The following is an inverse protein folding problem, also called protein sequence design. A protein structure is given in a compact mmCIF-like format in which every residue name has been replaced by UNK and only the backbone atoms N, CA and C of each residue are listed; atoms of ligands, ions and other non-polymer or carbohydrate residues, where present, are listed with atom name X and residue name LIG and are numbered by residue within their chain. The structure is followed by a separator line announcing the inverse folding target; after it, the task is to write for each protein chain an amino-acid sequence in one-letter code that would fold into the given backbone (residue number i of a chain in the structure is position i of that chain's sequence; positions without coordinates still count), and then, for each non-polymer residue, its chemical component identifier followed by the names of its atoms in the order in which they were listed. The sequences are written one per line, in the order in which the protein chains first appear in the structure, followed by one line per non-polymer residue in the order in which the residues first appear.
data_IF_465790048893
#
_entry.id   IF_465790048893
#
_cell.length_a   1.000
_cell.length_b   1.000
_cell.length_c   1.000
_cell.angle_alpha   90.00
_cell.angle_beta   90.00
_cell.angle_gamma   90.00
#
_symmetry.space_group_name_H-M   'P 1'
#
loop_
_entity.id
_entity.type
_entity.pdbx_description
1 polymer ?
#
# COMPACT_ATOMS: atom_id res chain seq x y z
N UNK A 1 5.37 -10.84 1.64
CA UNK A 1 5.05 -9.35 2.96
C UNK A 1 6.00 -8.60 3.65
N UNK A 2 7.12 -9.27 3.98
CA UNK A 2 8.26 -8.28 4.72
C UNK A 2 9.16 -7.73 3.99
N UNK A 3 9.74 -8.30 2.92
CA UNK A 3 10.10 -7.27 1.99
C UNK A 3 9.53 -5.45 1.47
N UNK A 4 8.44 -6.24 1.04
CA UNK A 4 7.35 -4.62 0.73
C UNK A 4 7.82 -3.75 2.43
N UNK A 5 7.14 -4.26 3.66
CA UNK A 5 7.23 -3.58 4.83
C UNK A 5 8.52 -3.39 4.91
N UNK A 6 9.86 -3.59 4.85
CA UNK A 6 10.86 -3.20 4.84
C UNK A 6 11.62 -2.36 4.27
N UNK A 7 10.69 -2.05 2.58
CA UNK A 7 11.42 -1.25 1.37
C UNK A 7 10.43 0.26 1.74
N UNK A 8 9.13 0.44 2.53
CA UNK A 8 9.13 1.47 3.20
C UNK A 8 9.53 2.86 3.64
N UNK A 9 9.82 3.37 2.30
CA UNK A 9 10.70 4.71 3.47
C UNK A 9 10.76 5.41 4.49
N UNK A 10 11.16 6.11 4.80
CA UNK A 10 11.42 6.68 6.52
C UNK A 10 10.18 8.53 6.00
N UNK A 11 9.28 8.44 6.22
CA UNK A 11 7.83 9.42 6.03
C UNK A 11 8.14 10.65 7.05
N UNK A 12 8.86 11.83 6.36
CA UNK A 12 9.07 13.00 7.01
C UNK A 12 7.79 13.57 7.41
N UNK A 13 7.15 13.95 8.58
CA UNK A 13 6.25 14.93 9.15
C UNK A 13 6.78 16.15 9.51
N UNK A 14 6.08 17.29 9.55
CA UNK A 14 6.06 18.31 9.26
C UNK A 14 7.02 18.78 10.92
N UNK A 15 6.97 18.32 11.87
CA UNK A 15 7.59 18.72 13.29
C UNK A 15 8.33 17.34 13.26
N UNK A 16 9.41 16.93 14.35
CA UNK A 16 10.06 15.91 14.57
C UNK A 16 10.79 14.68 14.12
N UNK A 17 10.97 13.58 14.30
CA UNK A 17 11.71 12.56 13.71
C UNK A 17 11.04 11.88 12.79
N UNK A 18 11.60 11.67 11.66
CA UNK A 18 10.90 10.87 10.65
C UNK A 18 10.71 9.57 10.63
N UNK A 19 9.54 9.55 10.72
CA UNK A 19 8.49 7.98 10.71
C UNK A 19 9.42 7.05 10.16
N UNK A 20 9.89 6.02 10.43
CA UNK A 20 10.45 4.98 9.93
C UNK A 20 9.09 3.51 10.18
N UNK A 21 8.57 3.53 11.08
CA UNK A 21 7.69 2.49 11.45
C UNK A 21 6.24 2.49 11.61
N UNK A 22 5.63 1.74 10.65
CA UNK A 22 4.26 1.67 10.69
C UNK A 22 3.44 0.99 12.16
N UNK A 23 2.75 1.96 11.88
CA UNK A 23 1.61 1.52 13.43
C UNK A 23 1.18 0.37 13.22
N UNK A 24 0.12 0.45 12.11
CA UNK A 24 -0.61 -0.81 11.69
C UNK A 24 -0.53 -1.13 10.41
N UNK A 25 -0.80 -2.07 10.23
CA UNK A 25 -0.77 -2.95 8.44
C UNK A 25 -2.08 -3.49 7.97
N UNK A 26 -2.84 -2.98 6.92
CA UNK A 26 -4.18 -3.35 6.78
C UNK A 26 -3.81 -4.51 5.54
N UNK A 27 -3.79 -5.79 5.39
CA UNK A 27 -3.58 -6.19 4.08
C UNK A 27 -5.12 -7.70 3.96
N UNK A 28 -5.09 -8.01 2.94
CA UNK A 28 -6.17 -9.40 2.39
C UNK A 28 -5.82 -10.26 3.49
N UNK A 29 -6.90 -10.86 3.07
CA UNK A 29 -7.05 -12.69 3.69
C UNK A 29 -6.20 -13.01 3.14
N UNK A 30 -5.59 -13.16 2.04
CA UNK A 30 -4.84 -14.05 1.30
C UNK A 30 -3.29 -13.85 1.96
N UNK A 31 -3.07 -12.86 3.08
CA UNK A 31 -1.74 -12.95 4.03
C UNK A 31 -2.17 -13.30 5.49
N UNK A 32 -3.18 -13.90 5.62
CA UNK A 32 -3.42 -14.59 7.00
C UNK A 32 -3.07 -15.60 6.80
N UNK A 33 -2.15 -15.55 7.54
CA UNK A 33 -0.59 -16.45 7.91
C UNK A 33 -0.02 -16.40 9.18
N UNK A 34 0.14 -17.25 9.75
CA UNK A 34 1.47 -17.26 11.47
C UNK A 34 2.64 -16.54 11.00
N UNK A 35 3.24 -16.49 10.13
CA UNK A 35 4.01 -16.55 9.82
C UNK A 35 4.18 -14.93 9.16
N UNK A 36 3.28 -14.54 8.40
CA UNK A 36 2.91 -12.89 8.37
C UNK A 36 2.69 -12.03 9.54
N UNK A 37 1.84 -12.68 10.55
CA UNK A 37 1.45 -11.86 12.07
C UNK A 37 2.12 -12.04 12.71
N UNK A 38 3.51 -12.90 12.43
CA UNK A 38 4.47 -12.99 13.65
C UNK A 38 5.27 -11.99 12.87
N UNK A 39 5.83 -12.17 11.70
CA UNK A 39 7.07 -10.92 11.52
C UNK A 39 6.27 -9.80 11.75
N UNK A 40 4.64 -8.93 11.72
CA UNK A 40 4.23 -7.75 11.51
C UNK A 40 4.85 -7.24 13.31
N UNK A 41 4.56 -8.51 14.02
CA UNK A 41 4.70 -8.39 15.51
C UNK A 41 5.85 -8.01 15.98
N UNK A 42 7.06 -8.76 15.57
CA UNK A 42 8.39 -8.94 15.55
C UNK A 42 8.78 -7.32 15.02
N UNK A 43 8.34 -6.35 14.45
CA UNK A 43 8.32 -5.07 14.05
C UNK A 43 7.30 -4.05 14.68
N UNK A 44 7.28 -4.49 16.00
CA UNK A 44 6.01 -3.73 16.63
C UNK A 44 4.76 -2.92 15.46
N UNK A 45 4.35 -3.71 14.78
CA UNK A 45 3.33 -3.06 13.44
C UNK A 45 2.15 -3.96 13.77
N UNK A 46 1.08 -3.57 14.34
CA UNK A 46 -0.22 -4.34 14.68
C UNK A 46 -0.89 -4.57 13.37
N UNK A 47 -0.88 -5.85 13.08
CA UNK A 47 -1.39 -6.58 11.84
C UNK A 47 -2.95 -6.38 11.84
N UNK A 48 -3.33 -5.74 11.16
CA UNK A 48 -5.35 -5.96 10.62
C UNK A 48 -5.45 -6.52 9.20
N UNK A 49 -4.98 -7.68 9.55
CA UNK A 49 -5.03 -8.94 8.22
C UNK A 49 -6.69 -9.43 8.84
N UNK A 50 -7.76 -9.44 7.95
CA UNK A 50 -8.99 -10.08 8.10
C UNK A 50 -8.48 -11.74 8.33
N UNK A 51 -9.18 -12.32 9.04
CA UNK A 51 -9.16 -13.95 9.58
C UNK A 51 -10.05 -14.38 8.25
N UNK A 52 -9.61 -15.54 7.68
CA UNK A 52 -10.51 -16.48 7.48
C UNK A 52 -11.32 -17.40 8.10
N UNK A 53 -12.76 -17.69 7.43
CA UNK A 53 -14.04 -18.41 8.09
C UNK A 53 -14.12 -17.44 9.28
N UNK A 54 -13.69 -16.26 9.71
CA UNK A 54 -14.02 -15.78 10.95
C UNK A 54 -15.09 -13.83 10.77
N UNK A 55 -14.39 -13.39 9.81
CA UNK A 55 -14.90 -11.79 9.47
C UNK A 55 -15.96 -11.51 8.16
N UNK A 56 -17.06 -11.06 8.88
CA UNK A 56 -18.02 -10.55 7.52
C UNK A 56 -17.23 -9.69 6.63
N UNK A 57 -17.60 -9.24 5.42
CA UNK A 57 -17.19 -8.71 4.02
C UNK A 57 -17.83 -7.20 4.73
N UNK A 58 -18.84 -6.92 5.48
CA UNK A 58 -19.38 -5.54 6.17
C UNK A 58 -18.21 -4.71 7.04
N UNK A 59 -17.58 -5.04 8.03
CA UNK A 59 -16.68 -4.55 8.54
C UNK A 59 -15.18 -3.85 7.86
N UNK A 60 -15.07 -4.80 7.11
CA UNK A 60 -13.68 -4.41 5.96
C UNK A 60 -13.63 -3.26 5.01
N UNK A 61 -15.14 -2.94 5.20
CA UNK A 61 -15.29 -1.60 4.26
C UNK A 61 -14.79 -0.59 4.54
N UNK A 62 -14.47 -0.21 5.19
CA UNK A 62 -13.75 1.26 5.78
C UNK A 62 -12.84 1.27 5.56
N UNK A 63 -12.05 0.15 5.38
CA UNK A 63 -11.04 0.85 5.22
C UNK A 63 -9.83 -0.04 3.75
N UNK A 64 -10.95 -1.02 3.00
CA UNK A 64 -10.59 -1.18 2.00
C UNK A 64 -10.44 -0.06 0.48
N UNK A 65 -11.75 0.79 1.06
CA UNK A 65 -11.98 1.96 0.04
C UNK A 65 -10.62 2.99 -0.53
N UNK A 66 -9.33 3.10 0.49
CA UNK A 66 -8.53 3.90 0.49
C UNK A 66 -7.84 2.97 -0.85
N UNK A 67 -7.57 1.54 -0.56
CA UNK A 67 -6.61 0.63 -1.80
C UNK A 67 -7.43 0.59 -3.16
N UNK A 68 -9.04 0.53 -3.03
CA UNK A 68 -9.68 0.72 -4.12
C UNK A 68 -9.52 1.78 -5.12
N UNK A 69 -9.43 3.07 -4.24
CA UNK A 69 -9.16 4.08 -5.03
C UNK A 69 -7.75 4.38 -5.59
N UNK A 70 -7.05 4.00 -4.69
CA UNK A 70 -5.17 4.12 -5.32
C UNK A 70 -5.38 3.13 -6.62
N UNK A 71 -5.79 1.43 -5.95
CA UNK A 71 -5.85 0.90 -7.60
C UNK A 71 -6.95 1.65 -8.67
N UNK A 72 -7.67 2.17 -8.62
CA UNK A 72 -8.57 2.92 -9.72
C UNK A 72 -7.92 4.18 -10.19
N UNK A 73 -6.98 4.84 -9.21
CA UNK A 73 -6.61 5.92 -10.13
C UNK A 73 -5.16 5.07 -10.75
N UNK A 74 -4.39 4.21 -10.54
CA UNK A 74 -3.43 3.34 -11.15
C UNK A 74 -4.17 2.87 -12.71
N UNK A 75 -5.18 2.58 -12.80
CA UNK A 75 -5.96 1.82 -13.79
C UNK A 75 -6.10 2.77 -15.07
N UNK A 76 -6.34 4.31 -14.33
CA UNK A 76 -6.57 5.24 -15.93
C UNK A 76 -5.12 5.30 -16.25
N UNK A 77 -3.86 4.85 -15.81
CA UNK A 77 -2.76 4.10 -16.88
C UNK A 77 -2.97 3.30 -17.69
N UNK A 78 -3.32 3.24 -19.12
CA UNK A 78 -2.72 2.57 -20.14
C UNK A 78 -2.48 1.47 -19.82
N UNK A 79 -0.83 1.71 -19.81
CA UNK A 79 0.32 0.94 -19.25
C UNK A 79 0.08 0.15 -18.46
N UNK A 80 -0.87 0.34 -17.56
CA UNK A 80 -1.02 -0.43 -15.68
C UNK A 80 -1.90 -1.43 -15.89
N UNK A 81 -3.02 -0.42 -16.52
CA UNK A 81 -4.24 -1.54 -16.58
C UNK A 81 -3.94 -2.55 -17.60
N UNK A 82 -3.46 -2.56 -18.70
CA UNK A 82 -3.22 -3.59 -19.47
C UNK A 82 -1.62 -3.56 -19.54
N UNK A 83 -0.86 -4.88 -19.00
CA UNK A 83 0.79 -5.26 -19.12
C UNK A 83 1.04 -5.66 -20.04
N UNK A 84 1.78 -4.99 -20.91
CA UNK A 84 2.69 -4.88 -22.50
C UNK A 84 3.98 -5.73 -22.37
N UNK A 85 4.55 -4.63 -20.54
CA UNK A 85 5.66 -5.15 -20.55
C UNK A 85 6.05 -6.67 -20.17
N UNK A 86 7.46 -7.30 -20.75
CA UNK A 86 7.50 -8.45 -20.10
C UNK A 86 8.58 -8.24 -18.72
N UNK A 87 9.15 -7.97 -18.72
CA UNK A 87 10.27 -7.36 -17.90
C UNK A 87 9.33 -6.36 -16.42
N UNK A 88 9.47 -7.35 -15.29
CA UNK A 88 8.63 -6.67 -14.20
C UNK A 88 9.05 -5.41 -13.61
N UNK A 89 10.84 -4.87 -13.63
CA UNK A 89 11.37 -4.00 -13.59
C UNK A 89 10.53 -2.99 -14.47
N UNK A 90 10.30 -2.69 -15.44
CA UNK A 90 10.11 -1.97 -16.53
C UNK A 90 8.69 -1.51 -15.84
N UNK A 91 8.22 -3.06 -15.65
CA UNK A 91 7.00 -2.72 -15.36
C UNK A 91 6.10 -2.09 -13.82
N UNK A 92 7.23 -2.27 -13.31
CA UNK A 92 7.35 -1.71 -12.26
C UNK A 92 7.67 0.16 -12.18
N UNK A 93 8.49 0.63 -12.82
CA UNK A 93 8.86 1.60 -13.78
C UNK A 93 7.64 2.80 -13.86
N UNK A 94 6.85 2.59 -14.32
CA UNK A 94 5.85 2.67 -14.76
C UNK A 94 4.68 2.84 -13.93
N UNK A 95 4.56 2.36 -12.51
CA UNK A 95 3.92 2.28 -11.79
C UNK A 95 4.72 3.53 -10.90
N UNK A 96 6.19 3.24 -10.69
CA UNK A 96 6.60 4.78 -10.04
C UNK A 96 5.72 5.94 -11.14
N UNK A 97 6.44 5.77 -12.08
CA UNK A 97 6.08 7.47 -12.84
C UNK A 97 4.48 7.46 -12.71
N UNK A 98 3.80 7.01 -12.73
CA UNK A 98 2.22 6.91 -12.37
C UNK A 98 1.68 7.62 -11.15
N UNK A 99 2.49 6.76 -9.99
CA UNK A 99 2.38 7.51 -8.76
C UNK A 99 3.19 8.65 -8.42
N UNK A 100 4.29 8.92 -9.10
CA UNK A 100 4.86 10.43 -8.88
C UNK A 100 4.02 11.62 -9.75
N UNK A 101 3.46 10.93 -10.65
CA UNK A 101 2.53 11.80 -11.38
C UNK A 101 0.95 12.49 -10.63
N UNK A 102 0.58 10.78 -9.83
CA UNK A 102 -0.66 11.16 -8.86
C UNK A 102 -0.05 12.05 -7.74
N UNK A 103 0.90 11.64 -7.16
CA UNK A 103 1.29 12.55 -6.35
C UNK A 103 1.63 13.86 -6.32
N UNK A 104 1.99 14.33 -7.91
CA UNK A 104 1.85 15.46 -8.23
C UNK A 104 0.99 16.44 -8.59
N UNK A 105 -0.34 15.88 -8.85
CA UNK A 105 -1.29 16.45 -9.23
C UNK A 105 -2.16 16.45 -7.88
N UNK A 106 -1.71 15.70 -6.77
CA UNK A 106 -2.25 16.12 -5.19
C UNK A 106 -1.97 17.51 -4.95
N UNK A 107 -0.35 17.38 -5.04
CA UNK A 107 0.56 18.10 -4.42
C UNK A 107 0.22 19.73 -4.82
N UNK A 108 -0.14 19.90 -6.04
CA UNK A 108 -0.85 21.10 -6.75
C UNK A 108 -2.15 21.71 -6.55
N UNK A 109 -3.30 20.90 -6.12
CA UNK A 109 -4.24 20.97 -5.38
C UNK A 109 -4.32 21.73 -3.98
N UNK A 110 -3.28 21.58 -3.37
CA UNK A 110 -3.29 21.44 -1.78
C UNK A 110 -2.14 22.99 -1.85
N UNK A 111 -1.06 23.15 -3.07
CA UNK A 111 -0.16 24.35 -3.29
C UNK A 111 -0.26 25.34 -3.88
N UNK A 112 -1.87 25.36 -4.70
CA UNK A 112 -2.14 26.23 -5.19
C UNK A 112 -3.81 26.39 -5.20
#
# INVERSE_FOLDING_TARGET
LEPLVDAVPAIRQCAGRPRRRLAKLHADKGYDFAPCRRALRRRAIIPRIARRGIESSERLGRHRWVVERTLAWFARFRRIAVRYERRADIFTAFHHIAASLICWRFAQRWFC
#
